data_IF_001669145869
#
_entry.id   IF_001669145869
#
_cell.length_a   1.000
_cell.length_b   1.000
_cell.length_c   1.000
_cell.angle_alpha   90.00
_cell.angle_beta   90.00
_cell.angle_gamma   90.00
#
_symmetry.space_group_name_H-M   'P 1'
#
loop_
_entity.id
_entity.type
_entity.pdbx_description
1 polymer ?
#
# COMPACT_ATOMS: atom_id res chain seq x y z
N UNK A 1 18.86 -8.23 -1.59
CA UNK A 1 18.33 -7.62 -2.92
C UNK A 1 16.91 -7.25 -2.35
N UNK A 2 15.79 -8.08 -1.63
CA UNK A 2 14.44 -8.23 -1.08
C UNK A 2 14.31 -6.99 -0.13
N UNK A 3 15.01 -7.28 0.95
CA UNK A 3 15.59 -6.57 2.27
C UNK A 3 16.32 -4.82 1.85
N UNK A 4 16.56 -4.93 0.90
CA UNK A 4 17.45 -3.40 0.25
C UNK A 4 15.78 -2.57 -0.82
N UNK A 5 15.13 -3.17 -1.30
CA UNK A 5 13.56 -2.81 -2.29
C UNK A 5 12.61 -2.53 -0.85
N UNK A 6 12.59 -3.39 0.40
CA UNK A 6 11.31 -3.32 1.22
C UNK A 6 12.07 -2.38 2.73
N UNK A 7 13.05 -1.95 2.37
CA UNK A 7 13.95 -0.86 3.34
C UNK A 7 14.15 -1.27 4.26
N UNK A 8 14.13 -2.75 4.39
CA UNK A 8 14.74 -3.12 5.60
C UNK A 8 16.10 -3.85 6.04
N UNK A 9 17.18 -3.42 4.62
CA UNK A 9 18.11 -3.96 4.54
C UNK A 9 18.79 -2.37 5.86
N UNK A 10 20.01 -2.65 5.87
CA UNK A 10 21.12 -1.93 7.17
C UNK A 10 21.45 -0.97 5.74
N UNK A 11 22.29 0.15 6.37
CA UNK A 11 22.92 0.99 5.42
C UNK A 11 24.20 0.41 5.13
N UNK A 12 24.91 -0.29 5.24
CA UNK A 12 25.76 -1.42 4.33
C UNK A 12 25.23 -2.07 3.81
N UNK A 13 24.38 -2.70 4.05
CA UNK A 13 24.03 -3.43 2.85
C UNK A 13 23.14 -2.68 1.77
N UNK A 14 22.68 -1.36 2.26
CA UNK A 14 22.28 -0.40 0.65
C UNK A 14 22.95 -0.45 0.12
N UNK A 15 24.19 0.61 1.06
CA UNK A 15 25.54 0.65 0.03
C UNK A 15 26.06 -0.44 -1.02
N UNK A 16 26.28 -1.65 -0.50
CA UNK A 16 26.99 -2.39 -1.50
C UNK A 16 25.72 -3.07 -2.36
N UNK A 17 24.35 -3.02 -2.14
CA UNK A 17 23.71 -3.35 -3.60
C UNK A 17 23.44 -2.22 -4.35
N UNK A 18 23.75 -1.17 -3.94
CA UNK A 18 24.04 0.11 -5.27
C UNK A 18 25.25 0.28 -5.85
N UNK A 19 26.31 -0.32 -5.66
CA UNK A 19 27.80 -0.63 -5.98
C UNK A 19 27.54 -1.75 -6.59
N UNK A 20 26.74 -2.72 -6.19
CA UNK A 20 26.71 -3.86 -7.61
C UNK A 20 25.62 -3.60 -8.58
N UNK A 21 24.27 -2.57 -8.12
CA UNK A 21 23.77 -2.62 -9.07
C UNK A 21 24.62 -1.64 -10.27
N UNK A 22 25.67 -0.54 -10.35
CA UNK A 22 26.23 -0.12 -10.93
C UNK A 22 26.89 -0.69 -11.69
N UNK A 23 27.65 -1.97 -10.96
CA UNK A 23 28.50 -2.64 -11.76
C UNK A 23 27.67 -4.19 -12.74
N UNK A 24 26.71 -4.14 -12.23
CA UNK A 24 25.93 -5.40 -12.88
C UNK A 24 24.90 -4.67 -14.19
N UNK A 25 24.65 -4.69 -15.14
CA UNK A 25 23.47 -4.24 -15.67
C UNK A 25 22.15 -5.34 -15.62
N UNK A 26 22.65 -6.35 -15.43
CA UNK A 26 21.46 -7.54 -15.46
C UNK A 26 20.79 -7.08 -14.26
N UNK A 27 21.34 -7.12 -13.34
CA UNK A 27 21.06 -6.90 -11.33
C UNK A 27 20.12 -5.75 -11.53
N UNK A 28 20.42 -4.82 -12.42
CA UNK A 28 19.67 -3.28 -12.12
C UNK A 28 18.59 -3.60 -13.23
N UNK A 29 18.69 -4.23 -13.89
CA UNK A 29 16.94 -4.40 -14.60
C UNK A 29 16.17 -5.70 -13.98
N UNK A 30 16.66 -6.85 -13.20
CA UNK A 30 15.98 -7.21 -12.15
C UNK A 30 15.65 -6.59 -11.42
N UNK A 31 16.07 -5.71 -10.77
CA UNK A 31 15.37 -4.40 -9.74
C UNK A 31 14.36 -3.42 -10.39
N UNK A 32 14.52 -3.11 -11.71
CA UNK A 32 13.67 -2.13 -12.06
C UNK A 32 12.37 -3.13 -12.03
N UNK A 33 12.43 -3.79 -12.75
CA UNK A 33 11.51 -5.12 -12.94
C UNK A 33 10.45 -5.05 -11.87
N UNK A 34 11.28 -5.82 -10.39
CA UNK A 34 10.51 -6.57 -8.88
C UNK A 34 10.37 -4.82 -8.60
N UNK A 35 10.95 -3.34 -8.63
CA UNK A 35 10.01 -2.47 -8.18
C UNK A 35 8.77 -2.01 -8.95
N UNK A 36 8.98 -2.33 -10.20
CA UNK A 36 7.59 -1.78 -11.05
C UNK A 36 6.50 -3.33 -10.56
N UNK A 37 6.98 -4.71 -10.17
CA UNK A 37 6.04 -5.36 -9.86
C UNK A 37 5.45 -5.05 -8.69
N UNK A 38 6.32 -4.72 -7.81
CA UNK A 38 5.48 -4.56 -5.87
C UNK A 38 4.88 -3.10 -6.36
N UNK A 39 5.17 -2.18 -7.32
CA UNK A 39 4.28 -0.69 -7.36
C UNK A 39 2.89 -1.19 -7.63
N UNK A 40 2.94 -2.15 -8.86
CA UNK A 40 1.12 -2.63 -9.40
C UNK A 40 0.82 -3.17 -8.37
N UNK A 41 1.17 -4.28 -7.82
CA UNK A 41 0.82 -4.73 -6.32
C UNK A 41 0.14 -4.25 -5.66
N UNK A 42 0.82 -2.78 -5.15
CA UNK A 42 0.94 -1.98 -3.97
C UNK A 42 -0.44 -1.20 -4.53
N UNK A 43 -0.88 -0.76 -5.59
CA UNK A 43 -1.72 0.16 -6.26
C UNK A 43 -2.79 -0.32 -6.14
N UNK A 44 -2.78 -1.72 -6.90
CA UNK A 44 -4.50 -2.64 -7.33
C UNK A 44 -4.76 -2.81 -5.68
N UNK A 45 -4.17 -3.44 -4.67
CA UNK A 45 -4.15 -3.74 -3.48
C UNK A 45 -4.99 -2.65 -2.64
N UNK A 46 -4.27 -0.90 -3.14
CA UNK A 46 -4.62 0.29 -2.07
C UNK A 46 -6.38 0.21 -2.71
N UNK A 47 -6.40 0.19 -4.11
CA UNK A 47 -7.44 0.74 -5.06
C UNK A 47 -8.96 -0.58 -4.54
N UNK A 48 -8.38 -1.69 -4.73
CA UNK A 48 -9.44 -2.86 -3.90
C UNK A 48 -10.00 -2.55 -2.66
N UNK A 49 -8.85 -2.20 -1.29
CA UNK A 49 -9.04 -2.14 -0.30
C UNK A 49 -9.88 -0.83 -0.03
N UNK A 50 -9.70 -0.12 -1.10
CA UNK A 50 -10.69 1.56 -0.68
C UNK A 50 -12.20 1.51 -1.85
N UNK A 51 -12.23 0.35 -2.51
CA UNK A 51 -13.46 -0.16 -2.83
C UNK A 51 -14.18 -1.13 -1.85
N UNK A 52 -13.44 -1.77 -1.19
CA UNK A 52 -14.29 -3.20 0.03
C UNK A 52 -14.72 -2.00 1.44
N UNK A 53 -13.94 -0.40 1.41
CA UNK A 53 -14.31 0.42 2.47
C UNK A 53 -15.13 1.30 2.01
N UNK A 54 -15.51 1.77 0.66
CA UNK A 54 -16.80 2.28 0.11
C UNK A 54 -18.03 1.86 0.60
N UNK A 55 -17.90 0.01 0.18
CA UNK A 55 -19.24 -1.10 0.43
C UNK A 55 -19.81 -0.68 1.66
N UNK A 56 -18.49 -1.15 2.20
CA UNK A 56 -19.24 -0.80 4.24
C UNK A 56 -19.54 0.32 4.45
N UNK A 57 -18.55 1.39 3.97
CA UNK A 57 -19.39 2.74 4.03
C UNK A 57 -20.99 2.97 3.64
N UNK A 58 -21.08 2.72 2.30
CA UNK A 58 -22.36 2.41 2.08
C UNK A 58 -22.90 1.96 2.40
N UNK A 59 -23.18 0.48 3.17
CA UNK A 59 -24.03 -0.31 4.19
C UNK A 59 -24.46 0.20 5.15
N UNK A 60 -23.30 0.66 5.76
CA UNK A 60 -23.78 1.30 7.26
C UNK A 60 -24.34 2.57 7.17
N UNK A 61 -24.32 3.67 6.47
CA UNK A 61 -24.33 5.07 6.21
C UNK A 61 -25.59 4.82 5.25
N UNK A 62 -25.71 4.23 4.37
CA UNK A 62 -26.72 4.74 3.64
C UNK A 62 -27.90 3.88 3.87
N UNK A 63 -27.56 2.18 4.03
CA UNK A 63 -29.06 1.46 3.97
C UNK A 63 -30.03 2.00 5.46
N UNK A 64 -30.84 1.82 5.17
CA UNK A 64 -32.29 2.40 6.47
C UNK A 64 -31.95 1.80 7.87
N UNK A 65 -31.86 0.37 7.52
CA UNK A 65 -31.51 -0.30 8.94
C UNK A 65 -30.56 -0.49 9.51
N UNK A 66 -29.42 0.76 9.19
CA UNK A 66 -28.45 1.09 10.46
C UNK A 66 -28.42 2.34 10.23
N UNK A 67 -29.57 2.97 10.19
CA UNK A 67 -29.79 4.92 10.46
C UNK A 67 -29.56 4.97 12.28
N UNK A 68 -29.87 4.02 13.09
CA UNK A 68 -29.59 4.13 14.46
C UNK A 68 -28.18 4.24 14.67
N UNK A 69 -27.19 3.29 14.32
CA UNK A 69 -25.71 3.38 14.14
C UNK A 69 -25.11 4.48 13.46
N UNK A 70 -25.52 5.02 12.27
CA UNK A 70 -25.19 6.27 11.20
C UNK A 70 -25.06 7.67 12.25
N UNK A 71 -26.36 7.70 13.05
CA UNK A 71 -26.91 8.64 13.94
C UNK A 71 -26.19 9.12 15.30
N UNK A 72 -25.56 7.93 15.73
CA UNK A 72 -24.73 7.95 17.19
C UNK A 72 -23.31 8.37 16.27
N UNK A 73 -22.95 7.71 15.84
CA UNK A 73 -21.51 7.94 14.98
C UNK A 73 -21.20 9.60 14.51
N UNK A 74 -22.50 9.88 13.69
CA UNK A 74 -22.56 11.19 13.45
C UNK A 74 -22.42 12.18 14.84
N UNK A 75 -22.89 11.70 15.88
CA UNK A 75 -23.42 12.73 16.87
C UNK A 75 -21.98 12.88 17.41
N UNK A 76 -21.13 12.04 17.44
CA UNK A 76 -19.49 12.34 18.17
C UNK A 76 -18.89 13.24 17.19
N UNK A 77 -19.50 13.92 15.64
CA UNK A 77 -18.90 14.80 14.96
C UNK A 77 -19.21 16.19 15.29
N UNK A 78 -20.51 16.15 15.10
CA UNK A 78 -21.15 17.60 16.05
C UNK A 78 -20.74 18.50 17.16
N UNK A 79 -19.85 19.47 16.74
CA UNK A 79 -19.64 20.94 17.14
C UNK A 79 -20.58 21.44 17.39
#
# INVERSE_FOLDING_TARGET
MEACLLGQASSEQRLLFEANMLLDPMLRKDVHWQRQTYRIIREYGRERLRSELEQVHQTLFTASQHRKFRNKILAFFRT
#
